data_IF_364468632901
#
_entry.id   IF_364468632901
#
_cell.length_a   1.000
_cell.length_b   1.000
_cell.length_c   1.000
_cell.angle_alpha   90.00
_cell.angle_beta   90.00
_cell.angle_gamma   90.00
#
_symmetry.space_group_name_H-M   'P 1'
#
loop_
_entity.id
_entity.type
_entity.pdbx_description
1 polymer ?
#
# COMPACT_ATOMS: atom_id res chain seq x y z
N UNK A 1 64.19 8.58 -51.81
CA UNK A 1 64.91 7.50 -50.67
C UNK A 1 64.93 8.04 -49.48
N UNK A 2 63.73 7.21 -48.73
CA UNK A 2 64.38 6.77 -47.01
C UNK A 2 63.15 5.43 -46.69
N UNK A 3 63.56 4.33 -46.66
CA UNK A 3 63.14 3.83 -46.54
C UNK A 3 62.45 2.98 -44.86
N UNK A 4 61.82 2.40 -43.95
CA UNK A 4 61.53 1.66 -43.00
C UNK A 4 61.60 2.69 -41.51
N UNK A 5 60.64 1.98 -41.14
CA UNK A 5 60.20 0.36 -40.47
C UNK A 5 59.03 0.66 -40.10
N UNK A 6 58.18 -0.73 -40.07
CA UNK A 6 56.57 -1.00 -39.40
C UNK A 6 57.37 -1.94 -37.97
N UNK A 7 56.73 -1.71 -37.18
CA UNK A 7 55.61 -2.50 -35.47
C UNK A 7 55.04 -2.38 -34.90
N UNK A 8 53.75 -2.88 -35.07
CA UNK A 8 53.12 -3.32 -33.42
C UNK A 8 52.26 -2.32 -32.95
N UNK A 9 50.86 -2.88 -32.65
CA UNK A 9 49.47 -2.42 -32.23
C UNK A 9 49.92 -2.49 -30.66
N UNK A 10 49.16 -1.88 -29.46
CA UNK A 10 48.76 -1.65 -28.38
C UNK A 10 47.92 -0.48 -28.66
N UNK A 11 46.49 -0.93 -28.24
CA UNK A 11 45.48 -1.37 -27.36
C UNK A 11 44.98 -0.35 -26.38
N UNK A 12 43.61 -0.62 -25.76
CA UNK A 12 42.81 0.28 -25.12
C UNK A 12 42.64 1.69 -25.16
N UNK A 13 41.38 1.89 -24.42
CA UNK A 13 40.92 3.26 -24.87
C UNK A 13 39.65 3.80 -25.50
N UNK A 14 39.44 2.56 -25.85
CA UNK A 14 37.70 2.40 -26.49
C UNK A 14 37.13 2.83 -25.30
N UNK A 15 37.04 3.98 -24.31
CA UNK A 15 36.22 4.76 -23.80
C UNK A 15 34.41 3.88 -23.60
N UNK A 16 34.67 2.64 -22.96
CA UNK A 16 33.08 2.36 -22.46
C UNK A 16 32.39 3.15 -21.80
N UNK A 17 32.19 4.47 -21.89
CA UNK A 17 30.72 4.66 -21.52
C UNK A 17 29.43 4.04 -21.73
N UNK A 18 29.51 2.74 -20.89
CA UNK A 18 28.88 1.76 -20.80
C UNK A 18 28.67 2.60 -19.34
N UNK A 19 27.82 4.03 -19.88
CA UNK A 19 26.11 4.00 -19.29
C UNK A 19 25.74 2.94 -19.46
N UNK A 20 25.84 2.40 -18.40
CA UNK A 20 24.89 1.32 -18.07
C UNK A 20 22.94 1.98 -17.96
N UNK A 21 22.38 1.84 -19.27
CA UNK A 21 20.87 1.89 -19.84
C UNK A 21 20.49 1.03 -17.91
N UNK A 22 20.03 2.03 -17.22
CA UNK A 22 19.44 1.02 -16.10
C UNK A 22 17.99 1.02 -16.76
N UNK A 23 18.28 -0.09 -17.37
CA UNK A 23 17.58 -0.95 -18.99
C UNK A 23 16.04 -1.47 -18.00
N UNK A 24 15.32 -1.47 -18.85
CA UNK A 24 13.66 -1.83 -18.52
C UNK A 24 13.71 -2.62 -17.36
N UNK A 25 14.51 -3.83 -16.91
CA UNK A 25 14.85 -4.80 -15.40
C UNK A 25 14.65 -3.69 -14.41
N UNK A 26 14.75 -2.50 -14.36
CA UNK A 26 15.08 -1.25 -13.11
C UNK A 26 13.22 -1.33 -12.89
N UNK A 27 12.88 -0.91 -13.38
CA UNK A 27 11.33 -0.68 -13.55
C UNK A 27 10.81 -2.03 -13.09
N UNK A 28 10.79 -2.65 -12.95
CA UNK A 28 10.29 -4.51 -13.22
C UNK A 28 10.61 -4.47 -11.72
N UNK A 29 11.73 -4.32 -11.42
CA UNK A 29 12.09 -4.75 -9.81
C UNK A 29 11.46 -3.76 -8.97
N UNK A 30 11.36 -2.29 -8.93
CA UNK A 30 10.50 -1.27 -8.40
C UNK A 30 8.99 -1.62 -8.33
N UNK A 31 8.32 -2.38 -9.51
CA UNK A 31 7.06 -2.76 -9.85
C UNK A 31 6.84 -3.76 -8.82
N UNK A 32 8.06 -5.20 -8.93
CA UNK A 32 7.19 -5.78 -7.90
C UNK A 32 7.60 -5.56 -6.73
N UNK A 33 8.50 -5.03 -6.21
CA UNK A 33 8.86 -4.33 -4.96
C UNK A 33 8.13 -3.76 -4.57
N UNK A 34 7.22 -2.63 -5.46
CA UNK A 34 6.99 -1.91 -4.82
C UNK A 34 4.89 -2.77 -4.30
N UNK A 35 4.31 -3.94 -5.63
CA UNK A 35 3.54 -4.91 -4.80
C UNK A 35 3.78 -5.94 -3.64
N UNK A 36 5.04 -6.18 -3.60
CA UNK A 36 5.20 -6.56 -2.33
C UNK A 36 5.51 -6.31 -1.49
N UNK A 37 5.52 -5.22 -0.77
CA UNK A 37 5.81 -4.45 -0.06
C UNK A 37 3.83 -3.97 0.63
N UNK A 38 3.72 -3.46 -0.42
CA UNK A 38 2.12 -3.11 -0.32
C UNK A 38 1.41 -4.87 0.11
N UNK A 39 1.69 -5.75 -0.38
CA UNK A 39 0.99 -7.27 0.17
C UNK A 39 1.33 -7.44 1.66
N UNK A 40 2.48 -6.87 2.10
CA UNK A 40 3.03 -7.26 3.37
C UNK A 40 2.52 -6.34 4.15
N UNK A 41 2.55 -5.22 3.89
CA UNK A 41 1.71 -4.24 4.66
C UNK A 41 0.14 -4.38 4.67
N UNK A 42 -0.87 -4.97 3.65
CA UNK A 42 -2.01 -5.15 4.19
C UNK A 42 -2.20 -6.57 4.40
N UNK A 43 -1.65 -6.98 4.62
CA UNK A 43 -1.52 -8.88 5.43
C UNK A 43 -1.66 -8.17 6.95
N UNK A 44 -0.75 -7.15 7.41
CA UNK A 44 -1.20 -6.61 8.72
C UNK A 44 -2.22 -5.88 9.03
N UNK A 45 -3.25 -5.26 7.85
CA UNK A 45 -4.51 -5.38 7.76
C UNK A 45 -5.21 -5.80 7.65
N UNK A 46 -5.68 -6.59 7.26
CA UNK A 46 -6.68 -7.94 7.05
C UNK A 46 -6.80 -8.39 8.87
N UNK A 47 -5.38 -8.50 9.50
CA UNK A 47 -5.62 -8.64 11.29
C UNK A 47 -6.21 -7.55 12.13
N UNK A 48 -5.82 -6.45 11.69
CA UNK A 48 -5.81 -5.51 12.59
C UNK A 48 -7.01 -4.22 12.70
N UNK A 49 -7.62 -4.51 10.83
CA UNK A 49 -8.83 -3.54 10.89
C UNK A 49 -9.98 -3.50 11.49
N UNK A 50 -10.25 -4.70 11.63
CA UNK A 50 -11.90 -5.35 12.59
C UNK A 50 -11.41 -4.30 13.38
N UNK A 51 -10.12 -4.88 14.31
CA UNK A 51 -10.54 -3.92 15.56
C UNK A 51 -10.21 -2.51 15.56
N UNK A 52 -9.90 -2.09 14.71
CA UNK A 52 -9.85 -0.51 14.32
C UNK A 52 -10.82 0.18 14.02
N UNK A 53 -11.84 -0.94 13.03
CA UNK A 53 -13.04 -0.17 12.55
C UNK A 53 -13.99 -0.45 13.45
N UNK A 54 -13.82 -1.18 14.66
CA UNK A 54 -14.56 -0.85 15.92
C UNK A 54 -14.03 0.50 16.78
N UNK A 55 -12.77 0.78 16.97
CA UNK A 55 -12.41 2.25 17.32
C UNK A 55 -12.97 3.46 16.45
N UNK A 56 -13.12 3.16 15.61
CA UNK A 56 -13.86 4.14 14.18
C UNK A 56 -15.47 4.41 14.94
N UNK A 57 -16.10 3.02 14.92
CA UNK A 57 -17.01 2.76 14.93
C UNK A 57 -17.79 3.79 16.48
N UNK A 58 -16.87 3.52 17.27
CA UNK A 58 -17.05 4.36 18.46
C UNK A 58 -16.95 5.89 18.53
N UNK A 59 -15.89 6.55 18.03
CA UNK A 59 -15.83 7.22 17.72
C UNK A 59 -16.98 8.53 16.84
N UNK A 60 -17.66 7.39 15.92
CA UNK A 60 -18.90 7.93 15.22
C UNK A 60 -19.99 7.88 15.58
N UNK A 61 -19.91 7.16 16.86
CA UNK A 61 -21.22 6.35 17.23
C UNK A 61 -22.02 5.63 16.16
N UNK A 62 -21.72 5.29 15.20
CA UNK A 62 -22.13 4.25 14.75
C UNK A 62 -21.58 2.81 14.16
N UNK A 63 -22.17 1.95 14.31
CA UNK A 63 -21.91 0.72 13.88
C UNK A 63 -21.67 0.43 12.79
N UNK A 64 -21.99 0.68 11.52
CA UNK A 64 -22.47 1.07 10.25
C UNK A 64 -20.98 0.65 9.46
N UNK A 65 -19.48 1.58 10.69
CA UNK A 65 -18.11 1.46 9.79
C UNK A 65 -17.25 0.11 10.03
N UNK A 66 -18.31 -1.32 10.99
CA UNK A 66 -17.65 -2.12 11.36
C UNK A 66 -17.27 -2.73 10.53
N UNK A 67 -16.00 -3.73 10.23
CA UNK A 67 -15.95 -4.85 9.25
C UNK A 67 -15.45 -5.89 9.61
N UNK A 68 -16.03 -6.76 9.39
CA UNK A 68 -15.81 -8.56 9.41
C UNK A 68 -14.16 -8.69 9.13
N UNK A 69 -13.56 -9.82 9.76
CA UNK A 69 -12.17 -10.45 9.46
C UNK A 69 -12.45 -10.93 7.68
N UNK A 70 -13.49 -11.52 7.33
CA UNK A 70 -14.10 -11.97 6.06
C UNK A 70 -14.35 -10.65 5.12
N UNK A 71 -15.18 -9.38 5.13
CA UNK A 71 -15.18 -8.07 4.08
C UNK A 71 -13.98 -7.86 4.31
N UNK A 72 -12.68 -7.37 5.43
CA UNK A 72 -11.29 -7.40 5.33
C UNK A 72 -10.80 -7.92 4.12
N UNK A 73 -10.85 -9.17 4.25
CA UNK A 73 -9.66 -9.86 3.48
C UNK A 73 -10.69 -9.94 2.11
N UNK A 74 -11.98 -9.59 1.68
CA UNK A 74 -12.80 -9.56 0.47
C UNK A 74 -12.30 -8.11 -0.06
N UNK A 75 -12.25 -6.78 0.48
CA UNK A 75 -11.98 -5.42 0.52
C UNK A 75 -10.43 -5.57 0.13
N UNK A 76 -9.25 -6.13 0.58
CA UNK A 76 -8.02 -6.22 0.54
C UNK A 76 -7.57 -6.94 -0.77
N UNK A 77 -8.38 -8.28 -1.42
CA UNK A 77 -8.35 -8.86 -2.54
C UNK A 77 -8.50 -7.90 -3.57
N UNK A 78 -10.02 -7.41 -3.28
CA UNK A 78 -10.40 -6.27 -4.62
C UNK A 78 -9.37 -5.31 -4.85
N UNK A 79 -8.67 -4.33 -3.63
CA UNK A 79 -7.54 -3.39 -3.64
C UNK A 79 -6.57 -3.91 -4.43
N UNK A 80 -5.91 -5.46 -3.96
CA UNK A 80 -4.76 -5.96 -4.71
C UNK A 80 -5.19 -6.55 -6.08
N UNK A 81 -6.13 -6.51 -6.94
CA UNK A 81 -6.54 -6.38 -8.38
C UNK A 81 -6.05 -4.94 -9.02
N UNK A 82 -6.33 -3.95 -7.94
CA UNK A 82 -5.99 -2.48 -8.55
C UNK A 82 -4.60 -2.49 -8.56
N UNK A 83 -4.15 -2.55 -7.76
CA UNK A 83 -2.28 -2.41 -7.19
C UNK A 83 -1.49 -3.48 -8.38
N UNK A 84 -2.08 -4.61 -8.03
CA UNK A 84 -1.27 -5.68 -8.93
C UNK A 84 -1.35 -5.02 -10.26
N UNK A 85 -2.48 -4.64 -10.91
CA UNK A 85 -2.74 -4.45 -12.48
C UNK A 85 -2.01 -3.37 -12.50
N UNK A 86 -1.59 -1.78 -12.00
CA UNK A 86 -1.06 -1.14 -11.70
C UNK A 86 0.45 -1.19 -11.71
N UNK A 87 0.78 -2.16 -10.75
CA UNK A 87 2.76 -2.23 -10.81
C UNK A 87 2.82 -3.44 -12.10
N UNK A 88 1.72 -4.38 -12.97
CA UNK A 88 1.90 -5.23 -14.18
C UNK A 88 1.84 -4.09 -15.51
N UNK A 89 1.17 -2.38 -15.27
CA UNK A 89 0.96 -2.00 -15.97
C UNK A 89 2.38 -1.15 -16.27
N UNK A 90 2.89 -0.36 -14.86
CA UNK A 90 4.29 -0.20 -14.52
C UNK A 90 5.30 -0.59 -15.10
N UNK A 91 5.49 -2.04 -14.75
CA UNK A 91 6.21 -3.03 -15.70
C UNK A 91 6.44 -3.16 -16.66
N UNK A 92 5.32 -2.95 -17.85
CA UNK A 92 5.34 -3.20 -19.16
C UNK A 92 5.41 -1.90 -20.08
N UNK A 93 5.44 -0.88 -19.20
CA UNK A 93 5.55 0.51 -19.64
C UNK A 93 6.89 1.38 -19.38
N UNK A 94 7.57 0.43 -18.76
CA UNK A 94 8.82 1.30 -18.12
C UNK A 94 8.39 2.27 -17.11
N UNK A 95 7.65 2.27 -16.13
CA UNK A 95 6.70 3.67 -15.28
C UNK A 95 6.13 4.81 -15.60
N UNK A 96 6.02 4.44 -17.54
CA UNK A 96 5.19 5.58 -17.94
C UNK A 96 3.65 5.24 -17.54
N UNK A 97 2.93 4.52 -17.19
CA UNK A 97 1.82 4.15 -17.31
C UNK A 97 1.24 5.35 -15.82
N UNK A 98 0.17 6.20 -16.45
CA UNK A 98 -0.49 6.76 -15.73
C UNK A 98 -1.06 6.19 -14.46
N UNK A 99 -1.75 5.09 -14.60
CA UNK A 99 -1.97 4.33 -13.23
C UNK A 99 -1.20 3.65 -11.93
N UNK A 100 -0.12 3.71 -12.80
CA UNK A 100 1.29 3.05 -11.89
C UNK A 100 1.63 4.37 -11.22
N UNK A 101 2.04 5.34 -12.23
CA UNK A 101 2.31 6.53 -11.15
C UNK A 101 1.36 7.33 -10.40
N UNK A 102 0.00 7.12 -10.48
CA UNK A 102 -1.08 7.80 -9.64
C UNK A 102 -0.96 7.01 -8.41
N UNK A 103 -1.11 5.02 -8.30
CA UNK A 103 -0.76 4.55 -7.00
C UNK A 103 0.12 4.28 -6.54
N UNK A 104 1.50 4.66 -7.39
CA UNK A 104 2.83 4.42 -6.36
C UNK A 104 2.52 6.07 -5.61
N UNK A 105 1.97 7.07 -6.34
CA UNK A 105 1.67 8.03 -5.14
C UNK A 105 0.94 8.04 -4.10
N UNK A 106 -0.22 7.88 -4.71
CA UNK A 106 -1.39 7.67 -3.77
C UNK A 106 -1.15 6.74 -2.66
N UNK A 107 0.47 4.96 -2.80
CA UNK A 107 0.02 4.71 -1.61
C UNK A 107 1.22 5.21 -0.84
N UNK A 108 2.05 6.18 -0.66
CA UNK A 108 3.48 7.31 -0.67
C UNK A 108 2.15 8.15 0.57
N UNK A 109 1.04 8.64 -0.02
CA UNK A 109 0.12 9.19 0.56
C UNK A 109 -0.86 8.63 1.76
N UNK A 110 -0.54 7.22 1.65
CA UNK A 110 -1.48 6.23 2.62
C UNK A 110 -1.02 5.90 3.63
N UNK A 111 0.69 5.60 3.44
CA UNK A 111 1.25 5.76 4.54
C UNK A 111 0.71 6.56 6.18
N UNK A 112 1.03 7.98 5.23
CA UNK A 112 0.63 9.30 5.48
C UNK A 112 -0.49 9.24 6.60
N UNK A 113 -1.70 8.70 6.04
CA UNK A 113 -3.02 8.90 6.69
C UNK A 113 -3.19 7.34 7.91
N UNK A 114 -1.94 6.45 7.64
CA UNK A 114 -2.10 5.43 9.13
C UNK A 114 -1.44 5.87 10.31
N UNK A 115 -0.51 6.53 9.91
CA UNK A 115 0.45 7.63 11.02
C UNK A 115 -0.51 8.64 11.36
N UNK A 116 -0.68 9.07 10.68
CA UNK A 116 -1.91 10.30 11.48
C UNK A 116 -2.99 9.91 12.22
N UNK A 117 -3.88 8.57 11.73
CA UNK A 117 -4.95 7.91 12.40
C UNK A 117 -4.52 7.62 13.53
N UNK A 118 -3.65 6.61 13.81
CA UNK A 118 -2.67 6.28 14.74
C UNK A 118 -3.00 7.43 16.07
N UNK A 119 -1.91 8.64 15.43
CA UNK A 119 -1.43 9.49 16.33
C UNK A 119 -3.23 10.52 16.73
N UNK A 120 -4.28 10.63 16.24
CA UNK A 120 -5.79 10.80 16.01
C UNK A 120 -5.92 9.78 17.37
N UNK A 121 -6.08 9.02 17.05
CA UNK A 121 -6.81 7.68 18.35
C UNK A 121 -6.17 7.63 19.13
N UNK A 122 -4.42 7.74 19.29
CA UNK A 122 -4.22 7.78 20.65
C UNK A 122 -3.96 6.14 20.99
N UNK A 123 -3.94 5.56 19.54
CA UNK A 123 -4.29 3.82 19.30
C UNK A 123 -3.69 2.90 18.77
N UNK A 124 -2.55 1.93 18.79
CA UNK A 124 -2.33 1.52 17.50
C UNK A 124 -3.70 1.16 16.56
N UNK A 125 -3.51 1.85 15.41
CA UNK A 125 -4.43 1.30 14.15
C UNK A 125 -3.82 0.54 13.07
N UNK A 126 -4.18 -0.21 12.25
CA UNK A 126 -4.08 -1.15 11.32
C UNK A 126 -2.87 -0.46 10.23
N UNK A 127 -2.01 -0.61 10.08
CA UNK A 127 -1.02 -0.47 9.38
C UNK A 127 0.08 0.31 10.29
N UNK A 128 -0.21 1.19 11.25
CA UNK A 128 1.28 1.81 12.08
C UNK A 128 2.64 1.45 12.09
N UNK A 129 2.46 -0.23 11.78
CA UNK A 129 4.15 -0.56 11.62
C UNK A 129 4.78 -0.62 10.77
N UNK A 130 3.54 -1.48 9.77
CA UNK A 130 4.10 -1.84 8.55
C UNK A 130 4.09 -0.77 6.71
N UNK A 131 3.55 0.28 7.55
CA UNK A 131 2.98 1.03 6.81
C UNK A 131 4.69 2.01 6.60
N UNK A 132 5.16 2.61 7.71
CA UNK A 132 6.61 2.80 7.94
C UNK A 132 7.66 2.52 7.45
N UNK A 133 7.81 1.14 8.03
CA UNK A 133 8.65 -0.17 7.67
C UNK A 133 8.74 -0.46 6.57
N UNK A 134 7.61 -0.62 5.86
CA UNK A 134 7.85 -2.04 4.74
C UNK A 134 7.19 -0.93 3.79
N UNK A 135 5.75 -0.22 3.40
CA UNK A 135 4.94 -0.09 2.14
C UNK A 135 6.01 1.23 2.44
N UNK A 136 6.62 2.31 3.06
CA UNK A 136 7.10 3.32 2.86
C UNK A 136 8.17 3.11 1.98
N UNK A 137 9.41 2.26 2.72
CA UNK A 137 10.59 2.12 1.97
C UNK A 137 10.10 1.01 0.22
N UNK A 138 9.48 0.43 0.14
CA UNK A 138 8.73 0.04 -1.46
C UNK A 138 8.74 1.26 -1.70
N UNK A 139 7.72 2.08 -1.64
CA UNK A 139 7.64 3.01 -2.63
C UNK A 139 8.68 4.02 -2.76
N UNK A 140 9.50 3.79 -2.18
CA UNK A 140 10.47 5.29 -1.98
C UNK A 140 11.50 4.59 -3.07
N UNK A 141 11.84 2.98 -3.45
CA UNK A 141 12.55 2.49 -4.27
C UNK A 141 11.94 2.62 -5.87
N UNK A 142 10.69 1.97 -5.24
CA UNK A 142 9.84 2.72 -7.25
C UNK A 142 9.85 4.17 -7.56
N UNK A 143 9.55 5.33 -6.27
CA UNK A 143 9.94 6.63 -6.81
C UNK A 143 11.28 6.50 -7.26
N UNK A 144 12.20 6.51 -6.41
CA UNK A 144 13.65 6.15 -6.57
C UNK A 144 14.24 6.35 -8.19
N UNK A 145 13.65 4.99 -8.62
CA UNK A 145 13.76 4.51 -10.09
C UNK A 145 12.94 5.25 -11.12
N UNK A 146 11.65 5.67 -10.60
CA UNK A 146 11.25 6.95 -11.76
C UNK A 146 12.17 8.49 -11.74
N UNK A 147 12.49 8.63 -10.91
CA UNK A 147 13.62 10.18 -10.65
C UNK A 147 14.64 9.71 -11.49
N UNK A 148 15.35 8.26 -11.59
CA UNK A 148 16.09 7.62 -12.51
C UNK A 148 16.14 7.95 -13.78
N UNK A 149 14.56 7.57 -13.81
CA UNK A 149 14.53 7.04 -15.67
C UNK A 149 14.40 8.37 -16.02
N UNK A 150 13.97 9.77 -15.22
CA UNK A 150 14.32 11.04 -16.07
C UNK A 150 12.64 11.19 -16.06
N UNK A 151 11.67 10.87 -15.30
CA UNK A 151 10.39 10.92 -14.81
C UNK A 151 9.40 11.07 -13.79
N UNK A 152 10.42 12.19 -12.92
CA UNK A 152 10.19 11.81 -11.61
C UNK A 152 8.39 12.07 -11.03
N UNK A 153 7.63 11.46 -10.30
CA UNK A 153 6.35 11.70 -9.88
C UNK A 153 5.56 13.46 -9.66
N UNK A 154 4.64 13.68 -10.35
CA UNK A 154 4.43 14.89 -10.03
C UNK A 154 3.36 14.79 -8.51
N UNK A 155 3.09 16.17 -8.28
CA UNK A 155 2.37 16.41 -7.19
C UNK A 155 0.77 16.03 -7.68
N UNK A 156 0.63 16.29 -9.19
CA UNK A 156 -0.73 15.96 -9.39
C UNK A 156 -0.51 14.24 -10.12
N UNK A 157 0.06 13.25 -9.83
CA UNK A 157 -0.03 12.20 -9.86
C UNK A 157 -0.38 11.29 -8.30
N UNK A 158 0.02 11.88 -7.23
CA UNK A 158 -0.31 11.20 -5.82
C UNK A 158 -1.21 12.51 -5.50
N UNK A 159 -2.02 13.63 -6.19
CA UNK A 159 -3.21 13.71 -5.63
C UNK A 159 -4.50 12.98 -6.40
N UNK A 160 -4.33 12.66 -7.77
CA UNK A 160 -4.78 11.33 -8.19
C UNK A 160 -4.88 10.36 -7.97
N UNK A 161 -3.45 9.88 -7.29
CA UNK A 161 -3.44 8.86 -6.65
C UNK A 161 -4.66 8.23 -5.38
N UNK A 162 -4.01 9.21 -4.09
CA UNK A 162 -5.21 9.64 -3.22
C UNK A 162 -6.48 9.21 -3.38
N UNK A 163 -6.90 10.10 -4.10
CA UNK A 163 -8.32 10.66 -4.90
C UNK A 163 -8.81 8.88 -5.42
N UNK A 164 -7.69 8.38 -6.17
CA UNK A 164 -8.44 6.69 -6.69
C UNK A 164 -8.20 6.12 -5.42
N UNK A 165 -7.19 5.63 -4.64
CA UNK A 165 -7.25 5.33 -3.45
C UNK A 165 -8.60 4.88 -2.90
N UNK A 166 -8.21 6.21 -2.19
CA UNK A 166 -9.64 6.48 -1.37
C UNK A 166 -10.87 5.99 -1.70
N UNK A 167 -11.29 6.32 -2.98
CA UNK A 167 -12.26 5.89 -3.90
C UNK A 167 -12.44 4.03 -4.28
N UNK A 168 -11.27 4.04 -4.36
CA UNK A 168 -11.46 2.13 -4.79
C UNK A 168 -11.44 1.56 -3.01
N UNK A 169 -11.13 2.53 -2.10
CA UNK A 169 -10.77 1.66 -0.42
C UNK A 169 -12.63 1.44 -0.39
N UNK A 170 -13.12 2.91 -0.80
CA UNK A 170 -14.41 2.67 -0.25
C UNK A 170 -15.33 1.71 -1.07
N UNK A 171 -15.09 1.73 -2.25
CA UNK A 171 -15.74 0.77 -3.35
C UNK A 171 -15.44 -0.72 -2.69
N UNK A 172 -14.49 -1.31 -2.29
CA UNK A 172 -14.26 -1.92 -2.12
C UNK A 172 -14.29 -2.83 -0.62
N UNK A 173 -15.18 -2.03 0.47
CA UNK A 173 -15.70 -1.88 1.63
C UNK A 173 -17.33 -1.96 0.96
N UNK A 174 -17.53 -1.40 -0.50
CA UNK A 174 -19.09 -1.59 -0.39
C UNK A 174 -19.09 -3.03 -1.23
N UNK A 175 -19.15 -3.31 -2.27
CA UNK A 175 -18.21 -4.46 -2.42
C UNK A 175 -18.27 -5.90 -1.73
N UNK A 176 -17.49 -5.52 -0.47
CA UNK A 176 -17.27 -6.30 0.62
C UNK A 176 -18.85 -6.62 1.25
N UNK A 177 -19.84 -5.53 2.10
CA UNK A 177 -20.97 -5.40 2.43
C UNK A 177 -22.05 -6.10 1.45
N UNK A 178 -21.81 -5.94 0.13
CA UNK A 178 -23.03 -6.61 -0.61
C UNK A 178 -22.83 -8.22 -1.01
N UNK A 179 -21.45 -9.09 -0.84
CA UNK A 179 -21.37 -9.90 -1.21
C UNK A 179 -21.39 -10.77 0.03
N UNK A 180 -20.77 -10.07 1.00
CA UNK A 180 -20.73 -10.98 2.46
C UNK A 180 -21.98 -11.25 3.68
N UNK A 181 -23.21 -9.43 3.04
CA UNK A 181 -23.93 -9.07 3.64
C UNK A 181 -23.76 -8.21 5.04
N UNK A 182 -24.15 -7.89 6.03
CA UNK A 182 -24.32 -7.30 7.23
C UNK A 182 -23.79 -7.63 8.53
N UNK A 183 -22.92 -8.61 8.16
CA UNK A 183 -22.76 -9.98 9.42
C UNK A 183 -21.72 -9.61 10.57
N UNK A 184 -22.50 -8.66 10.89
CA UNK A 184 -22.14 -8.70 12.69
C UNK A 184 -23.04 -8.53 13.61
N UNK A 185 -22.55 -9.43 14.80
CA UNK A 185 -23.87 -9.68 16.04
C UNK A 185 -23.39 -8.06 16.49
N UNK A 186 -24.30 -7.47 16.60
CA UNK A 186 -24.85 -6.13 17.94
C UNK A 186 -23.72 -6.78 18.99
N UNK A 187 -22.92 -5.52 19.01
CA UNK A 187 -21.70 -5.77 20.23
C UNK A 187 -22.67 -5.56 21.28
N UNK A 188 -22.99 -6.67 22.07
CA UNK A 188 -23.67 -6.94 23.49
C UNK A 188 -22.98 -5.71 24.66
N UNK A 189 -23.85 -4.60 24.58
CA UNK A 189 -23.55 -3.68 25.11
C UNK A 189 -22.93 -3.83 26.99
N UNK A 190 -22.03 -3.66 27.37
CA UNK A 190 -21.37 -4.23 28.17
C UNK A 190 -22.13 -3.90 30.12
N UNK A 191 -23.43 -2.53 29.78
CA UNK A 191 -24.22 -2.56 30.61
C UNK A 191 -24.92 -3.87 30.60
N UNK A 192 -24.99 -4.54 30.22
CA UNK A 192 -25.93 -5.57 30.54
C UNK A 192 -25.13 -6.85 31.22
N UNK A 193 -23.78 -6.75 31.92
CA UNK A 193 -23.24 -7.10 32.80
C UNK A 193 -23.50 -7.36 34.45
N UNK A 194 -23.39 -6.13 34.79
CA UNK A 194 -23.56 -5.16 35.94
C UNK A 194 -25.25 -5.48 36.11
N UNK A 195 -26.08 -5.75 34.92
CA UNK A 195 -27.41 -6.73 35.59
C UNK A 195 -27.56 -8.30 36.20
N UNK A 196 -26.35 -8.48 35.61
CA UNK A 196 -26.45 -10.02 36.21
C UNK A 196 -25.23 -10.32 37.25
N UNK A 197 -24.61 -9.46 37.51
CA UNK A 197 -24.06 -9.32 39.15
C UNK A 197 -24.61 -9.08 39.53
N UNK A 198 -25.68 -8.08 39.98
CA UNK A 198 -26.68 -7.59 40.81
C UNK A 198 -27.82 -8.40 40.98
N UNK A 199 -27.98 -9.88 40.62
CA UNK A 199 -29.44 -10.72 40.76
C UNK A 199 -28.55 -12.28 41.20
N UNK A 200 -27.42 -12.46 41.86
CA UNK A 200 -27.02 -13.30 42.48
C UNK A 200 -27.91 -12.88 44.19
N UNK A 201 -28.76 -13.74 44.99
CA UNK A 201 -29.25 -13.82 46.03
C UNK A 201 -28.36 -14.42 46.60
N UNK A 202 -27.73 -13.72 48.02
CA UNK A 202 -26.62 -14.07 48.66
C UNK A 202 -27.38 -15.74 49.23
N UNK A 203 -26.48 -16.85 48.91
CA UNK A 203 -26.88 -17.86 49.72
C UNK A 203 -26.25 -18.29 50.82
N UNK A 204 -26.55 -17.94 51.71
CA UNK A 204 -25.71 -18.20 53.31
C UNK A 204 -26.05 -19.91 52.98
#
# INVERSE_FOLDING_TARGET
MCAGTASKSSGGGGRYDFVVSIEPTGTRIAAVALFAAWLVHDVEEVFTFPATSRLLAARLGSDRVVVSPAQSVLAIAVMGVLVGAACVRGARSQGKSRLYRAVLGGLEAHVVTHVATSVSFKSYTAGLITAPLVMLPGARVARAQLRRSGSPLSLSDTVRGGVLLFAAALGSHVISHLVLGAGYPRVRNPHTLHSYLRRMPNLR
#
